data_IF_218065527795
#
_entry.id   IF_218065527795
#
_cell.length_a   1.000
_cell.length_b   1.000
_cell.length_c   1.000
_cell.angle_alpha   90.00
_cell.angle_beta   90.00
_cell.angle_gamma   90.00
#
_symmetry.space_group_name_H-M   'P 1'
#
loop_
_entity.id
_entity.type
_entity.pdbx_description
1 polymer ?
#
# COMPACT_ATOMS: atom_id res chain seq x y z
N UNK A 1 24.60 11.39 -20.02
CA UNK A 1 24.95 11.10 -21.56
C UNK A 1 23.28 10.65 -22.28
N UNK A 2 23.09 11.44 -23.39
CA UNK A 2 21.88 11.49 -23.84
C UNK A 2 22.11 10.35 -25.17
N UNK A 3 21.39 9.27 -25.13
CA UNK A 3 21.63 7.97 -26.04
C UNK A 3 20.64 8.32 -27.29
N UNK A 4 21.34 8.64 -28.07
CA UNK A 4 20.73 9.30 -29.70
C UNK A 4 20.52 8.04 -30.80
N UNK A 5 19.88 7.48 -31.27
CA UNK A 5 19.56 6.88 -32.40
C UNK A 5 19.33 7.42 -33.85
N UNK A 6 19.39 7.29 -35.10
CA UNK A 6 18.67 7.59 -36.16
C UNK A 6 17.88 6.29 -36.45
N UNK A 7 16.79 6.62 -37.22
CA UNK A 7 16.11 5.64 -38.08
C UNK A 7 16.61 5.27 -39.32
N UNK A 8 17.12 4.03 -39.99
CA UNK A 8 17.78 4.05 -41.27
C UNK A 8 16.84 3.54 -42.38
N UNK A 9 15.53 2.63 -41.44
CA UNK A 9 14.68 1.92 -42.33
C UNK A 9 13.39 2.56 -41.43
N UNK A 10 12.33 2.39 -42.10
CA UNK A 10 10.84 2.55 -41.33
C UNK A 10 10.89 1.43 -40.66
N UNK A 11 10.19 1.31 -39.20
CA UNK A 11 9.90 0.41 -38.38
C UNK A 11 8.77 1.00 -37.11
N UNK A 12 8.15 -0.02 -36.70
CA UNK A 12 7.71 0.32 -35.15
C UNK A 12 8.21 0.28 -34.15
N UNK A 13 8.66 1.41 -33.46
CA UNK A 13 9.25 1.90 -32.26
C UNK A 13 10.03 0.74 -31.71
N UNK A 14 8.95 -0.29 -30.54
CA UNK A 14 9.25 -1.10 -29.91
C UNK A 14 10.59 -2.08 -30.14
N UNK A 15 10.16 -2.74 -31.69
CA UNK A 15 10.97 -3.55 -32.41
C UNK A 15 12.35 -2.54 -32.56
N UNK A 16 12.29 -1.81 -33.13
CA UNK A 16 13.62 -1.02 -33.37
C UNK A 16 14.10 -0.51 -32.14
N UNK A 17 13.60 -0.12 -31.24
CA UNK A 17 14.60 0.28 -29.57
C UNK A 17 14.86 -1.26 -29.35
N UNK A 18 14.49 -2.40 -29.46
CA UNK A 18 15.40 -3.15 -28.91
C UNK A 18 16.40 -3.85 -30.09
N UNK A 19 16.28 -3.52 -31.15
CA UNK A 19 17.53 -3.39 -31.72
C UNK A 19 19.05 -2.52 -31.81
N UNK A 20 18.06 -1.39 -31.97
CA UNK A 20 18.77 0.05 -31.51
C UNK A 20 19.69 -0.58 -29.92
N UNK A 21 18.73 -0.92 -28.78
CA UNK A 21 19.99 -0.84 -27.82
C UNK A 21 19.83 -2.50 -27.08
N UNK A 22 20.74 -3.49 -28.28
CA UNK A 22 20.85 -4.78 -27.71
C UNK A 22 21.39 -5.04 -26.68
N UNK A 23 21.73 -4.11 -26.05
CA UNK A 23 22.93 -4.43 -24.67
C UNK A 23 21.84 -4.01 -23.74
N UNK A 24 20.95 -3.63 -23.49
CA UNK A 24 19.98 -3.09 -22.85
C UNK A 24 18.85 -4.23 -22.41
N UNK A 25 18.17 -4.73 -21.41
CA UNK A 25 17.43 -5.64 -20.90
C UNK A 25 16.16 -5.42 -21.65
N UNK A 26 15.48 -6.24 -22.42
CA UNK A 26 14.09 -5.66 -23.11
C UNK A 26 13.25 -5.29 -22.06
N UNK A 27 13.17 -5.38 -20.39
CA UNK A 27 12.48 -5.38 -19.53
C UNK A 27 12.78 -3.72 -19.23
N UNK A 28 13.82 -3.26 -19.46
CA UNK A 28 14.43 -1.75 -19.61
C UNK A 28 14.43 -1.07 -20.66
N UNK A 29 13.96 -1.45 -21.58
CA UNK A 29 13.70 -0.95 -22.77
C UNK A 29 12.18 -0.53 -22.93
N UNK A 30 11.29 -2.00 -22.37
CA UNK A 30 9.61 -1.37 -21.65
C UNK A 30 9.18 -0.07 -20.80
N UNK A 31 10.43 -0.47 -19.59
CA UNK A 31 10.00 0.69 -19.17
C UNK A 31 10.77 1.99 -19.24
N UNK A 32 11.54 2.31 -20.46
CA UNK A 32 11.52 3.58 -21.02
C UNK A 32 10.55 3.89 -21.70
N UNK A 33 9.22 3.28 -22.32
CA UNK A 33 8.25 3.55 -23.24
C UNK A 33 7.47 4.00 -22.43
N UNK A 34 7.34 2.96 -21.44
CA UNK A 34 6.14 3.11 -20.11
C UNK A 34 6.05 4.71 -19.21
N UNK A 35 7.10 4.78 -18.84
CA UNK A 35 7.94 6.31 -18.42
C UNK A 35 7.74 7.16 -19.20
N UNK A 36 7.91 7.32 -20.62
CA UNK A 36 7.95 8.30 -21.58
C UNK A 36 9.34 9.12 -21.43
N UNK A 37 10.16 8.06 -21.33
CA UNK A 37 12.28 8.73 -21.61
C UNK A 37 12.82 8.13 -23.16
N UNK A 38 11.62 7.97 -24.08
CA UNK A 38 11.68 7.77 -25.01
C UNK A 38 11.10 9.09 -26.46
N UNK A 39 11.76 9.79 -26.78
CA UNK A 39 11.55 10.80 -27.36
C UNK A 39 11.62 10.64 -29.03
N UNK A 40 10.74 10.26 -29.85
CA UNK A 40 10.93 10.47 -31.09
C UNK A 40 10.88 12.02 -31.97
N UNK A 41 12.22 13.03 -32.61
CA UNK A 41 12.06 14.15 -32.97
C UNK A 41 11.90 15.00 -31.85
N UNK A 42 11.78 14.70 -30.63
CA UNK A 42 12.08 15.63 -29.54
C UNK A 42 10.83 15.60 -28.54
N UNK A 43 9.29 14.94 -29.37
CA UNK A 43 8.29 14.79 -28.66
C UNK A 43 8.40 13.44 -28.11
N UNK A 44 7.94 13.26 -26.96
CA UNK A 44 8.16 12.27 -25.97
C UNK A 44 6.84 11.24 -26.38
N UNK A 45 7.00 9.82 -26.67
CA UNK A 45 5.94 8.58 -26.63
C UNK A 45 6.02 7.52 -25.86
N UNK A 46 4.71 7.23 -25.54
CA UNK A 46 4.23 5.75 -25.12
C UNK A 46 4.31 5.03 -25.59
N UNK A 47 3.77 4.95 -27.03
CA UNK A 47 2.88 4.23 -27.62
C UNK A 47 4.07 3.30 -28.03
N UNK A 48 4.34 1.69 -28.09
CA UNK A 48 4.66 1.15 -28.70
C UNK A 48 5.10 0.52 -29.77
N UNK A 49 3.78 1.00 -30.43
CA UNK A 49 3.21 0.73 -31.90
C UNK A 49 3.73 1.90 -32.73
N UNK A 50 4.16 2.80 -32.52
CA UNK A 50 4.41 4.08 -33.15
C UNK A 50 5.48 3.54 -33.94
N UNK A 51 4.95 4.15 -35.45
CA UNK A 51 5.63 4.16 -36.95
C UNK A 51 6.81 4.94 -36.86
N UNK A 52 7.66 4.51 -37.15
CA UNK A 52 9.26 5.56 -37.47
C UNK A 52 9.10 5.53 -38.55
N UNK A 53 10.04 6.61 -39.57
CA UNK A 53 10.43 6.99 -40.28
C UNK A 53 11.56 6.56 -40.93
N UNK A 54 12.14 6.70 -41.72
CA UNK A 54 13.32 7.45 -42.03
C UNK A 54 14.06 8.39 -41.51
N UNK A 55 14.92 8.51 -40.99
CA UNK A 55 15.42 10.01 -40.68
C UNK A 55 15.03 10.16 -39.21
N UNK A 56 13.76 9.67 -39.23
CA UNK A 56 13.43 10.02 -37.65
C UNK A 56 14.44 9.39 -36.64
N UNK A 57 14.93 10.71 -35.57
CA UNK A 57 15.65 10.98 -34.41
C UNK A 57 15.25 10.63 -33.05
N UNK A 58 15.59 9.09 -32.33
CA UNK A 58 15.56 8.50 -31.14
C UNK A 58 16.26 8.76 -30.20
N UNK A 59 15.69 9.70 -29.09
CA UNK A 59 16.58 10.08 -28.00
C UNK A 59 15.96 9.56 -26.53
N UNK A 60 17.00 8.90 -25.85
CA UNK A 60 16.45 8.30 -24.43
C UNK A 60 16.98 9.17 -23.53
N UNK A 61 16.21 9.94 -23.42
CA UNK A 61 16.49 10.92 -22.21
C UNK A 61 15.48 10.22 -20.84
N UNK A 62 16.42 10.21 -19.96
CA UNK A 62 15.83 9.60 -18.55
C UNK A 62 15.23 10.93 -18.58
N UNK A 63 14.30 11.17 -18.54
CA UNK A 63 13.07 11.77 -17.21
C UNK A 63 13.58 11.45 -15.94
N UNK A 64 13.96 12.17 -15.11
CA UNK A 64 13.69 12.94 -13.83
C UNK A 64 11.86 12.91 -14.08
N UNK A 65 11.19 11.48 -14.57
CA UNK A 65 9.81 12.15 -14.19
C UNK A 65 9.83 13.28 -12.70
N UNK A 66 9.34 14.18 -12.94
CA UNK A 66 8.65 14.68 -11.47
C UNK A 66 7.85 13.24 -11.12
N UNK A 67 8.25 13.13 -9.95
CA UNK A 67 7.86 12.06 -9.29
C UNK A 67 5.94 12.39 -9.41
N UNK A 68 5.30 11.67 -11.09
CA UNK A 68 3.62 11.60 -10.70
C UNK A 68 3.63 11.01 -9.79
N UNK A 69 3.42 11.60 -8.01
CA UNK A 69 3.03 10.90 -7.34
C UNK A 69 1.41 10.31 -7.63
N UNK A 70 1.15 9.49 -7.86
CA UNK A 70 0.25 8.63 -8.28
C UNK A 70 -0.64 9.20 -7.69
N UNK A 71 -1.94 10.28 -7.62
CA UNK A 71 -2.81 11.15 -6.99
C UNK A 71 -3.55 10.04 -5.33
N UNK A 72 -2.97 9.77 -4.49
CA UNK A 72 -3.26 9.41 -3.18
C UNK A 72 -4.79 9.09 -3.70
N UNK A 73 -5.46 7.51 -2.91
CA UNK A 73 -7.06 7.59 -3.32
C UNK A 73 -7.40 8.58 -2.55
N UNK A 74 -8.43 9.02 -3.02
CA UNK A 74 -9.68 9.72 -2.09
C UNK A 74 -9.55 9.38 -0.50
N UNK A 75 -9.43 10.00 0.35
CA UNK A 75 -9.45 9.54 1.98
C UNK A 75 -8.26 8.66 2.05
N UNK A 76 -7.29 8.49 1.54
CA UNK A 76 -6.23 7.97 2.11
C UNK A 76 -5.11 9.72 2.07
N UNK A 77 -4.54 9.62 3.21
CA UNK A 77 -3.79 10.32 3.78
C UNK A 77 -2.54 10.28 4.49
N UNK A 78 -1.04 10.64 3.66
CA UNK A 78 -0.05 10.62 5.05
C UNK A 78 -0.35 11.64 5.61
N UNK A 79 0.00 11.32 7.19
CA UNK A 79 -0.13 11.63 8.39
C UNK A 79 1.71 12.02 8.33
N UNK A 80 2.26 10.98 8.59
CA UNK A 80 3.49 11.52 8.92
C UNK A 80 4.58 10.25 8.14
N UNK A 81 5.79 11.38 7.18
CA UNK A 81 6.89 10.36 6.61
C UNK A 81 8.10 10.60 7.16
N UNK A 82 8.84 9.93 7.41
CA UNK A 82 10.06 10.39 7.49
C UNK A 82 11.43 8.93 7.02
N UNK A 83 12.70 8.89 7.48
CA UNK A 83 13.27 8.07 7.15
C UNK A 83 12.99 6.26 7.15
N UNK A 84 12.34 6.16 8.26
CA UNK A 84 12.37 5.09 9.07
C UNK A 84 10.83 4.55 8.83
N UNK A 85 9.93 5.58 9.24
CA UNK A 85 8.06 5.23 9.20
C UNK A 85 7.32 5.73 8.15
N UNK A 86 6.34 5.80 7.82
CA UNK A 86 5.39 6.16 6.70
C UNK A 86 3.44 6.23 7.66
N UNK A 87 3.11 7.00 8.35
CA UNK A 87 1.88 6.32 8.85
C UNK A 87 0.84 7.44 7.86
N UNK A 88 -0.10 6.52 8.01
CA UNK A 88 -1.30 6.91 6.77
C UNK A 88 -2.45 6.88 7.53
N UNK A 89 -3.39 7.85 7.23
CA UNK A 89 -4.83 7.38 7.31
C UNK A 89 -5.67 6.64 6.50
N UNK A 90 -5.86 5.30 6.27
CA UNK A 90 -6.47 4.13 5.56
C UNK A 90 -8.20 4.92 5.77
N UNK A 91 -8.65 5.47 4.84
CA UNK A 91 -10.17 5.38 4.70
C UNK A 91 -10.79 3.55 4.51
N UNK A 92 -12.05 3.58 5.42
CA UNK A 92 -13.06 2.15 4.88
C UNK A 92 -13.35 1.77 3.59
N UNK A 93 -13.50 0.84 3.61
CA UNK A 93 -13.34 -0.10 2.26
C UNK A 93 -12.15 -0.47 1.40
N UNK A 94 -11.15 0.05 1.59
CA UNK A 94 -9.41 -0.32 0.96
C UNK A 94 -9.19 -1.85 1.93
N UNK A 95 -8.67 -2.60 1.17
CA UNK A 95 -7.60 -3.55 1.66
C UNK A 95 -6.13 -2.89 1.97
N UNK A 96 -5.54 -3.63 3.28
CA UNK A 96 -4.23 -2.77 4.01
C UNK A 96 -3.05 -3.59 3.14
N UNK A 97 -3.65 -4.75 2.20
CA UNK A 97 -3.21 -5.83 1.55
C UNK A 97 -3.74 -6.78 0.72
N UNK A 98 -3.51 -6.80 -0.65
CA UNK A 98 -4.37 -8.11 -1.13
C UNK A 98 -3.68 -9.22 -0.80
N UNK A 99 -4.24 -10.89 -1.10
CA UNK A 99 -4.22 -12.43 -0.99
C UNK A 99 -3.41 -11.87 -2.53
N UNK A 100 -3.65 -11.72 -3.16
CA UNK A 100 -3.16 -12.10 -4.65
C UNK A 100 -2.39 -10.87 -5.49
N UNK A 101 -1.53 -10.82 -5.53
CA UNK A 101 -0.36 -9.69 -6.41
C UNK A 101 -0.56 -9.50 -7.25
N UNK A 102 -1.81 -9.37 -7.73
CA UNK A 102 -2.05 -8.99 -8.99
C UNK A 102 -3.56 -8.63 -9.40
N UNK A 103 -4.10 -8.53 -8.50
CA UNK A 103 -5.73 -7.97 -8.70
C UNK A 103 -6.59 -6.89 -7.83
N UNK A 104 -5.90 -5.43 -7.73
CA UNK A 104 -6.91 -5.04 -7.06
C UNK A 104 -5.92 -3.91 -6.06
N UNK A 105 -5.94 -3.12 -6.37
CA UNK A 105 -5.64 -1.41 -5.93
C UNK A 105 -6.06 -2.15 -3.80
N UNK A 106 -4.81 -2.34 -3.49
CA UNK A 106 -4.84 -1.95 -1.54
C UNK A 106 -3.61 -0.99 -1.12
N UNK A 107 -3.92 -0.79 -0.32
CA UNK A 107 -2.95 0.68 0.36
C UNK A 107 -1.11 0.66 0.57
N UNK A 108 -0.78 -0.91 0.49
CA UNK A 108 0.39 -1.28 0.37
C UNK A 108 0.86 -0.92 -1.32
N UNK A 109 0.31 -1.37 -2.11
CA UNK A 109 0.52 -1.00 -3.31
C UNK A 109 0.91 0.31 -3.43
N UNK A 110 -0.05 1.25 -3.30
CA UNK A 110 -0.28 2.56 -3.22
C UNK A 110 1.07 3.19 -2.34
N UNK A 111 1.06 2.65 -1.59
CA UNK A 111 2.34 3.15 -0.53
C UNK A 111 3.42 3.10 -1.53
N UNK A 112 3.92 1.72 -1.94
CA UNK A 112 5.14 1.21 -2.74
C UNK A 112 4.84 2.39 -3.76
N UNK A 113 4.30 2.49 -4.70
CA UNK A 113 4.33 3.20 -5.94
C UNK A 113 4.51 5.08 -5.31
N UNK A 114 4.22 5.38 -4.39
CA UNK A 114 4.66 6.90 -3.76
C UNK A 114 6.08 6.58 -3.31
N UNK A 115 6.58 5.83 -2.23
CA UNK A 115 8.09 5.86 -2.26
C UNK A 115 8.93 5.75 -3.34
N UNK A 116 8.18 4.88 -4.37
CA UNK A 116 9.04 4.30 -5.56
C UNK A 116 9.26 5.71 -6.63
N UNK A 117 8.40 6.23 -6.15
CA UNK A 117 8.56 7.58 -7.45
C UNK A 117 9.43 8.62 -6.58
N UNK A 118 9.85 9.17 -5.50
CA UNK A 118 10.66 9.45 -4.72
C UNK A 118 11.98 8.92 -5.42
N UNK A 119 12.36 7.23 -5.07
CA UNK A 119 13.59 6.61 -5.29
C UNK A 119 13.16 4.91 -5.52
N UNK A 120 13.20 4.43 -6.43
CA UNK A 120 12.88 3.40 -6.98
C UNK A 120 13.46 2.59 -6.18
N UNK A 121 14.27 2.27 -5.23
CA UNK A 121 14.96 1.48 -4.70
C UNK A 121 14.48 1.25 -3.14
N UNK A 122 13.57 2.57 -2.94
CA UNK A 122 12.66 2.58 -1.71
C UNK A 122 11.34 1.30 -1.80
N UNK A 123 11.57 1.05 -0.55
CA UNK A 123 9.98 0.01 -0.11
C UNK A 123 9.01 0.52 0.97
N UNK A 124 8.31 0.19 1.26
CA UNK A 124 7.66 -0.30 2.48
C UNK A 124 7.43 -1.51 3.33
N UNK A 125 7.36 -2.01 4.13
CA UNK A 125 7.13 -2.99 5.12
C UNK A 125 5.82 -2.89 5.83
N UNK A 126 4.81 -3.74 6.08
CA UNK A 126 3.58 -4.03 6.33
C UNK A 126 3.90 -4.70 8.37
N UNK A 127 3.89 -3.54 9.40
CA UNK A 127 4.19 -3.76 10.89
C UNK A 127 2.73 -4.16 11.19
N UNK A 128 1.48 -3.86 11.04
CA UNK A 128 0.43 -4.28 11.26
C UNK A 128 -0.57 -4.40 10.24
N UNK A 129 -2.16 -4.36 10.11
CA UNK A 129 -2.99 -4.35 9.09
C UNK A 129 -4.03 -3.96 10.06
N UNK A 130 -5.35 -2.92 9.28
CA UNK A 130 -6.92 -2.95 9.60
C UNK A 130 -7.63 -3.63 8.42
N UNK A 131 -8.74 -3.94 8.94
CA UNK A 131 -9.49 -4.38 7.94
C UNK A 131 -10.01 -4.01 7.12
N UNK A 132 -11.07 -4.38 6.35
CA UNK A 132 -11.59 -3.74 5.06
C UNK A 132 -12.01 -2.18 5.17
N UNK A 133 -13.15 -2.82 6.30
CA UNK A 133 -14.19 -1.65 6.53
C UNK A 133 -13.95 -0.78 8.02
N UNK A 134 -12.55 -1.12 8.44
CA UNK A 134 -11.57 -0.09 9.67
C UNK A 134 -10.88 1.22 9.11
N UNK A 135 -11.65 1.49 9.33
CA UNK A 135 -10.73 3.29 8.75
C UNK A 135 -10.11 3.70 10.12
N UNK A 136 -8.66 4.24 10.03
CA UNK A 136 -8.27 5.03 10.66
C UNK A 136 -6.61 5.04 10.35
N UNK A 137 -5.27 5.02 11.55
CA UNK A 137 -4.11 5.00 11.52
C UNK A 137 -3.62 3.80 10.76
N UNK A 138 -2.59 3.25 10.06
CA UNK A 138 -1.49 2.20 9.86
C UNK A 138 -0.40 2.85 10.04
N UNK A 139 0.43 2.22 10.38
CA UNK A 139 1.64 2.46 10.29
C UNK A 139 2.74 1.11 9.32
N UNK A 140 3.47 1.91 8.45
CA UNK A 140 4.45 1.30 7.57
C UNK A 140 5.86 1.71 8.09
N UNK A 141 6.98 0.41 7.84
CA UNK A 141 7.83 0.92 7.86
C UNK A 141 8.88 1.25 6.52
N UNK A 142 10.12 1.60 6.72
CA UNK A 142 10.64 2.43 5.24
C UNK A 142 11.91 1.41 4.77
N UNK A 143 12.55 0.82 6.51
CA UNK A 143 13.35 -0.12 6.81
C UNK A 143 12.90 -1.04 7.20
N UNK A 144 13.68 -2.11 7.00
CA UNK A 144 13.94 -3.57 7.93
C UNK A 144 14.11 -3.79 8.92
N UNK A 145 14.75 -3.15 9.37
CA UNK A 145 14.94 -2.35 10.80
C UNK A 145 13.67 -1.87 11.62
N UNK A 146 13.64 -1.11 11.05
CA UNK A 146 12.35 -0.33 11.76
C UNK A 146 10.90 -1.04 11.43
N UNK A 147 11.21 -2.27 10.93
CA UNK A 147 10.13 -3.16 10.95
C UNK A 147 9.82 -3.91 12.20
N UNK A 148 11.18 -4.43 12.00
CA UNK A 148 11.79 -5.66 13.29
C UNK A 148 11.36 -5.01 14.72
N UNK A 149 11.43 -3.73 14.78
CA UNK A 149 11.76 -3.03 16.03
C UNK A 149 10.38 -2.93 16.29
N UNK A 150 9.50 -2.29 15.36
CA UNK A 150 8.04 -1.80 15.90
C UNK A 150 7.57 -3.09 15.74
N UNK A 151 7.58 -4.50 15.33
CA UNK A 151 6.50 -5.77 15.36
C UNK A 151 7.41 -5.88 16.72
N UNK A 152 8.49 -6.16 17.09
CA UNK A 152 9.06 -6.61 18.40
C UNK A 152 8.18 -6.20 19.59
N UNK A 153 8.31 -4.70 19.50
CA UNK A 153 7.40 -4.02 20.58
C UNK A 153 6.15 -3.65 20.32
N UNK A 154 5.66 -4.26 19.23
CA UNK A 154 3.28 -3.76 19.19
C UNK A 154 2.41 -4.11 19.82
N UNK A 155 3.33 -4.86 21.17
CA UNK A 155 2.28 -5.21 22.39
C UNK A 155 2.58 -3.55 23.33
N UNK A 156 3.31 -2.98 23.41
CA UNK A 156 3.49 -1.73 23.57
C UNK A 156 2.91 -0.66 23.66
N UNK A 157 2.57 -0.97 21.98
CA UNK A 157 1.91 0.26 21.87
C UNK A 157 0.05 0.62 22.32
N UNK A 158 -0.51 1.60 22.87
CA UNK A 158 -1.58 2.10 23.26
C UNK A 158 -2.51 1.68 21.51
N UNK A 159 -3.00 0.72 21.40
CA UNK A 159 -4.17 0.77 20.31
C UNK A 159 -5.21 1.33 20.66
N UNK A 160 -5.89 2.20 20.04
CA UNK A 160 -7.14 2.97 20.47
C UNK A 160 -8.03 2.26 19.01
N UNK A 161 -9.54 2.29 19.84
CA UNK A 161 -10.35 2.59 18.33
C UNK A 161 -11.61 3.04 19.42
N UNK A 162 -11.97 3.93 17.84
CA UNK A 162 -13.83 4.29 18.43
C UNK A 162 -14.93 3.58 17.25
N UNK A 163 -15.76 2.98 18.51
CA UNK A 163 -16.69 2.41 17.49
C UNK A 163 -18.31 3.18 18.22
N UNK A 164 -19.10 2.89 16.96
CA UNK A 164 -20.51 3.14 17.33
C UNK A 164 -20.89 1.42 17.29
N UNK A 165 -22.09 1.29 18.60
CA UNK A 165 -22.08 0.02 18.95
C UNK A 165 -24.24 0.52 18.99
N UNK A 166 -24.64 -0.54 18.63
CA UNK A 166 -26.11 -0.36 19.02
C UNK A 166 -26.37 -0.82 20.37
N UNK A 167 -27.16 -0.30 21.45
CA UNK A 167 -27.64 -0.45 22.43
C UNK A 167 -26.85 0.14 23.55
N UNK A 168 -27.11 0.31 24.59
CA UNK A 168 -26.51 0.75 25.58
C UNK A 168 -25.84 -0.13 26.44
N UNK A 169 -24.34 -0.45 26.58
CA UNK A 169 -23.55 -1.56 27.66
C UNK A 169 -23.88 -0.82 29.31
N UNK A 170 -24.57 -1.89 30.11
CA UNK A 170 -24.63 -2.01 31.01
C UNK A 170 -23.85 -1.22 32.17
N UNK A 171 -22.33 -1.20 31.37
CA UNK A 171 -21.54 -0.34 32.69
C UNK A 171 -20.96 0.48 31.70
N UNK A 172 -20.27 1.54 32.21
CA UNK A 172 -20.01 2.68 31.14
C UNK A 172 -18.63 2.05 30.94
N UNK A 173 -17.77 1.41 31.85
CA UNK A 173 -16.40 0.75 31.16
C UNK A 173 -16.44 -0.83 31.47
N UNK A 174 -15.42 -1.17 31.08
CA UNK A 174 -15.59 -2.57 30.87
C UNK A 174 -14.64 -3.51 30.30
N UNK A 175 -14.56 -4.97 30.46
CA UNK A 175 -13.53 -5.66 29.78
C UNK A 175 -14.06 -6.76 28.95
N UNK A 176 -13.63 -7.19 28.18
CA UNK A 176 -14.52 -8.06 26.98
C UNK A 176 -13.40 -8.94 26.94
N UNK A 177 -13.75 -10.66 27.63
CA UNK A 177 -12.60 -11.52 27.42
C UNK A 177 -13.36 -12.93 26.54
N UNK A 178 -12.87 -13.20 25.59
CA UNK A 178 -13.34 -13.97 24.65
C UNK A 178 -12.10 -15.15 24.22
N UNK A 179 -12.20 -16.23 23.83
CA UNK A 179 -11.55 -17.38 22.71
C UNK A 179 -11.73 -17.49 21.69
N UNK A 180 -11.11 -17.11 20.68
CA UNK A 180 -11.15 -17.13 19.40
C UNK A 180 -10.72 -18.43 18.79
N UNK A 181 -11.67 -19.11 17.81
CA UNK A 181 -11.16 -20.36 16.75
C UNK A 181 -10.24 -19.74 15.41
N UNK A 182 -9.47 -19.82 15.14
CA UNK A 182 -8.29 -19.06 13.92
C UNK A 182 -7.93 -20.34 13.19
N UNK A 183 -8.80 -21.68 13.67
CA UNK A 183 -8.43 -22.71 12.69
C UNK A 183 -8.35 -22.24 11.31
N UNK A 184 -10.05 -21.88 11.11
CA UNK A 184 -10.28 -21.51 9.89
C UNK A 184 -9.87 -19.99 9.11
N UNK A 185 -8.73 -20.20 8.18
CA UNK A 185 -8.47 -18.97 7.73
C UNK A 185 -9.55 -17.78 6.82
N UNK A 186 -10.11 -18.39 6.61
CA UNK A 186 -11.61 -17.57 6.33
C UNK A 186 -12.61 -16.93 7.26
N UNK A 187 -12.87 -17.55 8.44
CA UNK A 187 -13.72 -17.14 9.05
C UNK A 187 -13.02 -17.30 10.40
N UNK A 188 -13.12 -16.52 11.89
CA UNK A 188 -12.85 -16.42 13.02
C UNK A 188 -14.26 -16.68 14.14
N UNK A 189 -14.47 -17.10 14.79
CA UNK A 189 -15.27 -17.48 15.74
C UNK A 189 -15.34 -16.90 17.47
N UNK A 190 -15.92 -16.72 17.98
CA UNK A 190 -15.97 -16.89 19.71
C UNK A 190 -16.21 -18.77 20.04
N UNK A 191 -15.54 -19.01 20.62
CA UNK A 191 -15.64 -20.57 21.19
C UNK A 191 -15.08 -20.39 22.75
N UNK A 192 -15.49 -21.67 22.94
CA UNK A 192 -15.06 -22.29 24.70
C UNK A 192 -13.04 -22.24 24.47
N UNK A 193 -13.02 -22.19 25.50
CA UNK A 193 -11.14 -22.15 25.82
C UNK A 193 -10.98 -23.71 25.60
N UNK A 194 -10.39 -23.65 24.67
CA UNK A 194 -9.07 -25.02 24.37
C UNK A 194 -7.90 -24.48 23.95
N UNK A 195 -7.10 -25.40 23.92
CA UNK A 195 -5.66 -25.59 23.14
C UNK A 195 -5.52 -24.65 21.81
N UNK A 196 -6.52 -25.01 20.99
CA UNK A 196 -6.72 -24.55 20.05
C UNK A 196 -6.82 -23.01 19.53
N UNK A 197 -7.45 -22.47 21.17
CA UNK A 197 -7.76 -21.07 20.62
C UNK A 197 -6.99 -20.07 21.28
N UNK A 198 -7.63 -18.80 21.56
CA UNK A 198 -6.59 -17.81 21.24
C UNK A 198 -7.46 -16.82 22.22
N UNK A 199 -7.09 -16.73 23.45
CA UNK A 199 -7.37 -15.46 23.97
C UNK A 199 -7.68 -13.62 23.44
N UNK A 200 -8.62 -13.12 23.54
CA UNK A 200 -9.19 -11.83 22.95
C UNK A 200 -9.15 -11.18 24.47
N UNK A 201 -8.77 -10.09 24.52
CA UNK A 201 -8.62 -9.48 25.71
C UNK A 201 -9.07 -7.79 24.89
N UNK A 202 -10.27 -7.41 24.91
CA UNK A 202 -10.68 -5.79 24.65
C UNK A 202 -11.20 -5.16 25.96
N UNK A 203 -10.92 -4.09 26.27
CA UNK A 203 -11.11 -2.89 27.54
C UNK A 203 -12.48 -2.02 26.77
N UNK A 204 -13.51 -1.33 27.13
CA UNK A 204 -14.21 -0.48 26.81
C UNK A 204 -13.96 0.54 27.10
N UNK A 205 -14.93 2.00 27.05
CA UNK A 205 -15.34 3.13 27.78
C UNK A 205 -16.24 3.26 26.97
N UNK A 206 -17.30 3.44 27.38
CA UNK A 206 -18.91 4.34 26.91
C UNK A 206 -17.98 6.13 26.78
N UNK A 207 -18.23 6.47 25.73
CA UNK A 207 -18.01 8.28 25.91
C UNK A 207 -19.52 9.26 25.37
N UNK A 208 -20.53 8.22 24.89
CA UNK A 208 -21.49 9.18 24.59
C UNK A 208 -22.24 8.05 24.02
N UNK A 209 -23.93 8.34 24.86
CA UNK A 209 -24.92 7.32 24.16
C UNK A 209 -26.41 8.23 23.93
N UNK A 210 -27.02 8.00 23.28
CA UNK A 210 -28.04 8.52 22.37
C UNK A 210 -28.91 7.93 21.24
N UNK A 211 -30.48 7.63 21.11
CA UNK A 211 -30.62 7.01 20.26
C UNK A 211 -30.65 5.66 20.01
N UNK A 212 -30.92 5.26 21.28
CA UNK A 212 -30.25 3.54 21.29
C UNK A 212 -28.68 2.72 20.38
N UNK A 213 -28.16 4.19 20.22
CA UNK A 213 -26.32 3.57 20.09
C UNK A 213 -25.92 4.05 20.96
N UNK A 214 -24.51 3.65 21.39
CA UNK A 214 -23.43 4.28 21.90
C UNK A 214 -22.09 4.58 21.05
N UNK A 215 -21.42 5.53 21.39
CA UNK A 215 -20.23 5.39 21.07
C UNK A 215 -19.07 4.94 22.12
N UNK A 216 -18.26 4.08 21.71
CA UNK A 216 -17.45 3.86 22.31
C UNK A 216 -15.78 3.76 22.04
N UNK A 217 -15.15 3.95 23.28
CA UNK A 217 -13.79 3.86 22.71
C UNK A 217 -13.54 2.54 23.32
N UNK A 218 -12.64 1.62 22.54
CA UNK A 218 -12.22 0.39 22.32
C UNK A 218 -10.34 0.66 22.97
N UNK A 219 -9.73 -0.32 23.96
CA UNK A 219 -8.25 -0.60 23.80
C UNK A 219 -8.07 -1.99 24.24
N UNK A 220 -7.00 -2.25 22.56
CA UNK A 220 -6.65 -3.86 22.40
C UNK A 220 -5.58 -4.18 23.49
N UNK A 221 -5.76 -5.22 24.09
CA UNK A 221 -4.79 -5.74 25.12
C UNK A 221 -4.66 -6.51 24.16
N UNK A 222 -4.93 -7.58 23.23
CA UNK A 222 -4.10 -8.49 22.46
C UNK A 222 -4.89 -7.77 20.74
N UNK A 223 -3.79 -8.06 19.76
CA UNK A 223 -4.14 -7.79 18.86
C UNK A 223 -4.37 -8.97 17.58
N UNK A 224 -5.92 -9.88 17.98
CA UNK A 224 -6.35 -10.46 17.19
C UNK A 224 -6.92 -10.80 16.39
N UNK A 225 -7.00 -11.61 15.24
CA UNK A 225 -7.91 -11.45 13.58
C UNK A 225 -9.58 -11.45 14.25
N UNK A 226 -10.72 -10.90 13.62
CA UNK A 226 -11.70 -11.21 13.44
C UNK A 226 -12.71 -11.17 12.13
#
# INVERSE_FOLDING_TARGET
MSLQRLVSEPAPLLPFLFTAYSDVKKTKVRQWLKYGAVHVNGVSTKRHDHALAKGDKIAIRPQKAPPETSPLPPGLRIVHEDGEVLVVEKPAGWLTIAKDSGKGRNIYSVLMDHVRSANPKLKVWIVHRLDRETSGLIVFAKTEDAKRTLQQHWQEFDKRYLAVVEGVPKAEKGTIRSYLDESNPMRVYSAAQSEDTREAVTHYQVLKQGHGRSLIQLTLETGRRH
#
